data_IF_366542139148
#
_entry.id   IF_366542139148
#
_cell.length_a   1.000
_cell.length_b   1.000
_cell.length_c   1.000
_cell.angle_alpha   90.00
_cell.angle_beta   90.00
_cell.angle_gamma   90.00
#
_symmetry.space_group_name_H-M   'P 1'
#
loop_
_entity.id
_entity.type
_entity.pdbx_description
1 polymer ?
#
# COMPACT_ATOMS: atom_id res chain seq x y z
N UNK A 1 3.05 -28.31 9.12
CA UNK A 1 3.04 -27.03 10.07
C UNK A 1 3.24 -25.78 9.32
N UNK A 2 2.40 -24.61 10.53
CA UNK A 2 2.01 -23.62 9.59
C UNK A 2 3.76 -22.82 9.21
N UNK A 3 4.06 -22.34 8.48
CA UNK A 3 5.44 -21.20 8.09
C UNK A 3 5.40 -20.09 8.09
N UNK A 4 4.33 -19.61 8.47
CA UNK A 4 3.77 -18.09 8.12
C UNK A 4 4.67 -16.72 9.07
N UNK A 5 5.63 -16.19 8.88
CA UNK A 5 5.72 -15.27 10.36
C UNK A 5 4.79 -14.86 10.62
N UNK A 6 4.47 -13.60 11.70
CA UNK A 6 3.80 -12.97 12.29
C UNK A 6 4.70 -11.85 12.41
N UNK A 7 4.61 -10.76 11.58
CA UNK A 7 5.06 -9.49 11.75
C UNK A 7 4.25 -8.51 12.61
N UNK A 8 4.60 -7.42 13.53
CA UNK A 8 3.79 -6.38 14.55
C UNK A 8 4.65 -5.26 15.00
N UNK A 9 3.99 -4.29 14.32
CA UNK A 9 4.54 -3.38 14.83
C UNK A 9 3.34 -2.13 15.15
N UNK A 10 3.42 -0.53 15.79
CA UNK A 10 2.37 0.32 15.98
C UNK A 10 2.35 1.06 15.39
N UNK A 11 1.41 1.62 14.91
CA UNK A 11 1.21 3.10 14.56
C UNK A 11 0.61 4.06 15.62
N UNK A 12 1.00 5.67 15.44
CA UNK A 12 0.96 6.40 16.31
C UNK A 12 0.27 7.78 15.94
N UNK A 13 -0.98 7.31 15.30
CA UNK A 13 -1.95 8.48 14.39
C UNK A 13 -1.94 9.63 15.02
N UNK A 14 -2.13 9.88 16.51
CA UNK A 14 -2.18 10.96 17.06
C UNK A 14 -1.02 12.06 17.22
N UNK A 15 0.27 11.54 16.60
CA UNK A 15 1.71 12.40 17.19
C UNK A 15 2.44 12.03 15.69
N UNK A 16 2.06 11.45 14.88
CA UNK A 16 2.44 11.32 13.36
C UNK A 16 1.60 11.25 12.27
N UNK A 17 1.72 12.24 11.20
CA UNK A 17 1.13 11.94 10.72
C UNK A 17 0.90 11.20 9.36
N UNK A 18 2.35 10.52 9.12
CA UNK A 18 2.30 9.54 8.30
C UNK A 18 1.48 8.48 8.67
N UNK A 19 1.53 8.24 10.07
CA UNK A 19 0.70 7.21 10.87
C UNK A 19 -0.95 7.95 11.14
N UNK A 20 -0.93 8.69 10.83
CA UNK A 20 -2.62 9.05 10.95
C UNK A 20 -2.92 8.48 9.51
N UNK A 21 -2.50 9.11 8.14
CA UNK A 21 -3.01 8.76 6.56
C UNK A 21 -2.87 7.06 6.48
N UNK A 22 -1.73 6.46 7.34
CA UNK A 22 -1.69 5.09 7.06
C UNK A 22 -3.32 4.37 7.93
N UNK A 23 -3.47 4.90 9.05
CA UNK A 23 -4.64 4.73 9.66
C UNK A 23 -6.03 5.05 9.14
N UNK A 24 -5.97 6.73 8.50
CA UNK A 24 -7.27 6.53 8.03
C UNK A 24 -7.45 5.65 6.53
N UNK A 25 -6.47 5.38 5.48
CA UNK A 25 -6.68 4.28 4.42
C UNK A 25 -7.11 3.10 5.12
N UNK A 26 -6.33 2.73 6.17
CA UNK A 26 -6.93 1.20 6.91
C UNK A 26 -8.49 0.99 7.63
N UNK A 27 -8.86 2.39 7.92
CA UNK A 27 -10.02 2.16 8.45
C UNK A 27 -11.14 2.31 7.21
N UNK A 28 -11.48 2.77 5.70
CA UNK A 28 -11.55 3.00 4.81
C UNK A 28 -11.58 1.52 4.17
N UNK A 29 -10.57 0.63 4.37
CA UNK A 29 -10.88 -0.25 4.01
C UNK A 29 -11.43 -1.66 4.49
N UNK A 30 -12.19 -2.65 3.84
CA UNK A 30 -12.82 -3.28 4.22
C UNK A 30 -11.94 -4.46 4.70
N UNK A 31 -13.01 -4.59 6.08
CA UNK A 31 -11.99 -5.28 6.66
C UNK A 31 -10.97 -6.64 6.60
N UNK A 32 -12.12 -7.57 5.69
CA UNK A 32 -11.04 -9.01 4.85
C UNK A 32 -10.11 -8.39 3.98
N UNK A 33 -10.02 -7.23 3.48
CA UNK A 33 -9.05 -6.48 2.65
C UNK A 33 -7.83 -5.83 3.66
N UNK A 34 -7.86 -5.73 4.43
CA UNK A 34 -7.11 -4.61 5.62
C UNK A 34 -5.65 -5.58 5.55
N UNK A 35 -5.61 -6.70 5.91
CA UNK A 35 -4.31 -7.40 5.91
C UNK A 35 -3.52 -8.09 4.58
N UNK A 36 -4.31 -7.88 3.64
CA UNK A 36 -3.89 -7.84 2.44
C UNK A 36 -3.12 -6.56 2.21
N UNK A 37 -4.21 -5.68 2.30
CA UNK A 37 -3.37 -4.13 1.62
C UNK A 37 -2.05 -4.01 2.56
N UNK A 38 -1.77 -4.28 3.88
CA UNK A 38 -0.91 -4.11 4.75
C UNK A 38 0.59 -5.13 4.16
N UNK A 39 0.44 -6.10 4.03
CA UNK A 39 1.14 -7.11 3.26
C UNK A 39 1.72 -6.49 1.67
N UNK A 40 0.66 -6.05 1.10
CA UNK A 40 1.32 -5.56 -0.38
C UNK A 40 2.35 -4.10 0.07
N UNK A 41 1.72 -3.46 0.95
CA UNK A 41 2.22 -2.22 1.30
C UNK A 41 3.84 -2.31 1.66
N UNK A 42 3.88 -3.64 2.74
CA UNK A 42 5.42 -4.08 3.32
C UNK A 42 5.76 -3.85 2.20
N UNK A 43 5.70 -5.16 1.33
CA UNK A 43 6.37 -5.78 -0.06
C UNK A 43 7.00 -4.72 -0.67
N UNK A 44 6.23 -3.79 -1.13
CA UNK A 44 6.70 -2.60 -2.22
C UNK A 44 7.55 -1.74 -1.35
N UNK A 45 7.54 -1.34 -0.44
CA UNK A 45 8.57 -0.58 0.63
C UNK A 45 9.54 -1.82 0.33
N UNK A 46 9.71 -3.16 0.44
CA UNK A 46 10.87 -3.86 0.35
C UNK A 46 11.51 -3.39 -0.84
N UNK A 47 10.24 -3.69 -2.15
CA UNK A 47 11.00 -3.54 -3.75
C UNK A 47 11.35 -2.19 -3.57
N UNK A 48 11.46 -1.19 -3.33
CA UNK A 48 11.98 0.17 -3.03
C UNK A 48 13.57 0.36 -2.53
N UNK A 49 12.91 -0.52 -0.95
CA UNK A 49 14.88 -0.72 -0.11
C UNK A 49 15.25 -1.29 -1.58
N UNK A 50 15.27 -2.26 -2.27
CA UNK A 50 16.37 -3.03 -3.54
C UNK A 50 16.58 -2.31 -4.38
N UNK A 51 16.29 -0.61 -4.68
CA UNK A 51 16.97 0.87 -5.66
C UNK A 51 17.77 0.89 -4.54
N UNK A 52 17.54 1.50 -3.04
CA UNK A 52 18.07 2.22 -2.37
C UNK A 52 17.77 1.81 -1.08
N UNK A 53 18.34 1.41 0.19
CA UNK A 53 17.86 1.55 1.13
C UNK A 53 17.24 2.13 2.11
N UNK A 54 17.51 3.64 1.80
CA UNK A 54 17.03 5.20 2.43
C UNK A 54 15.44 5.35 1.94
N UNK A 55 15.26 4.74 0.53
CA UNK A 55 13.84 5.51 -0.13
C UNK A 55 12.96 5.07 0.92
N UNK A 56 12.58 3.77 1.86
CA UNK A 56 11.32 3.53 2.08
C UNK A 56 11.25 4.55 3.83
N UNK A 57 12.47 4.19 4.31
CA UNK A 57 12.38 6.06 4.84
C UNK A 57 12.43 7.03 4.96
N UNK A 58 12.72 7.90 3.76
CA UNK A 58 12.56 8.71 3.40
C UNK A 58 10.94 9.17 2.86
N UNK A 59 10.24 8.19 1.95
CA UNK A 59 8.80 7.92 1.85
C UNK A 59 7.76 7.77 3.04
N UNK A 60 7.85 7.33 3.81
CA UNK A 60 7.26 7.33 5.31
C UNK A 60 7.24 8.56 6.12
N UNK A 61 8.40 9.14 5.94
CA UNK A 61 8.44 10.60 6.54
C UNK A 61 7.93 11.49 5.90
N UNK A 62 8.04 11.59 4.47
CA UNK A 62 7.10 12.26 3.36
C UNK A 62 5.35 12.05 3.38
N UNK A 63 5.19 11.14 3.81
CA UNK A 63 4.09 10.43 3.85
C UNK A 63 2.76 11.52 4.42
N UNK A 64 2.05 12.01 4.03
CA UNK A 64 0.69 12.74 4.27
C UNK A 64 -0.38 12.43 3.75
N UNK A 65 -1.54 13.09 3.61
CA UNK A 65 -2.80 13.31 2.92
C UNK A 65 -2.75 13.69 1.67
N UNK A 66 -1.95 14.98 1.85
CA UNK A 66 -1.22 15.46 0.46
C UNK A 66 -0.42 15.29 -0.38
N UNK A 67 0.28 14.33 -0.05
CA UNK A 67 1.59 13.47 -0.71
C UNK A 67 0.98 13.97 -2.16
N UNK A 68 2.43 14.05 -3.00
CA UNK A 68 2.22 14.08 -4.54
C UNK A 68 2.97 13.34 -5.30
N UNK A 69 1.85 12.64 -6.37
CA UNK A 69 3.72 12.00 -7.02
C UNK A 69 4.53 12.70 -7.36
N UNK A 70 4.50 14.17 -7.73
CA UNK A 70 6.24 15.23 -8.12
C UNK A 70 7.05 15.27 -6.80
N UNK A 71 6.19 15.48 -5.52
CA UNK A 71 7.24 15.13 -4.46
C UNK A 71 7.65 13.73 -4.13
N UNK A 72 7.05 12.87 -4.23
CA UNK A 72 7.27 11.15 -4.04
C UNK A 72 8.60 11.02 -5.40
N UNK A 73 8.53 11.37 -6.51
CA UNK A 73 9.42 11.40 -7.58
C UNK A 73 10.79 11.65 -7.42
N UNK A 74 10.43 13.62 -6.87
CA UNK A 74 11.83 14.13 -6.31
C UNK A 74 12.89 13.62 -5.19
N UNK A 75 12.50 12.83 -4.20
CA UNK A 75 12.78 12.20 -2.93
C UNK A 75 13.35 10.96 -3.44
N UNK A 76 12.73 10.06 -4.58
CA UNK A 76 13.31 9.15 -5.24
C UNK A 76 14.45 9.44 -5.96
N UNK A 77 14.49 10.61 -6.86
CA UNK A 77 15.31 10.62 -7.38
C UNK A 77 16.76 11.39 -6.51
N UNK A 78 16.57 12.09 -5.69
CA UNK A 78 17.42 12.65 -4.82
C UNK A 78 18.36 12.06 -4.24
N UNK A 79 17.52 10.52 -4.34
CA UNK A 79 18.89 9.31 -3.35
C UNK A 79 19.27 8.59 -4.26
N UNK A 80 18.86 8.22 -5.48
CA UNK A 80 19.47 7.84 -6.83
C UNK A 80 20.77 8.33 -7.14
N UNK A 81 21.33 7.20 -7.47
CA UNK A 81 23.26 7.94 -8.33
C UNK A 81 22.70 8.37 -9.97
N UNK A 82 23.53 9.54 -9.81
CA UNK A 82 23.09 10.40 -11.38
C UNK A 82 22.47 9.79 -12.64
N UNK A 83 23.35 8.24 -12.71
CA UNK A 83 22.69 7.97 -14.24
C UNK A 83 21.59 7.06 -14.17
N UNK A 84 21.01 7.05 -12.92
CA UNK A 84 20.03 6.05 -12.36
C UNK A 84 18.61 7.26 -12.53
N UNK A 85 19.26 8.53 -11.63
CA UNK A 85 18.42 9.36 -11.82
C UNK A 85 17.92 10.10 -13.52
N UNK A 86 18.60 10.16 -14.46
CA UNK A 86 18.54 10.20 -15.85
C UNK A 86 17.74 9.36 -16.24
N UNK A 87 18.27 7.98 -15.95
CA UNK A 87 17.25 7.20 -16.79
C UNK A 87 15.76 7.25 -16.19
N UNK A 88 15.57 7.94 -14.84
CA UNK A 88 14.37 7.62 -14.13
C UNK A 88 13.26 8.86 -15.34
N UNK A 89 14.18 9.92 -15.32
CA UNK A 89 13.89 10.96 -16.42
C UNK A 89 12.74 10.39 -17.52
N UNK A 90 14.29 10.06 -18.45
CA UNK A 90 13.76 9.45 -19.83
C UNK A 90 12.54 8.33 -19.75
N UNK A 91 12.10 7.94 -18.72
CA UNK A 91 11.01 6.72 -18.54
C UNK A 91 9.91 7.60 -18.57
N UNK A 92 10.34 8.66 -17.76
CA UNK A 92 8.83 9.82 -16.83
C UNK A 92 8.55 10.47 -18.25
N UNK A 93 9.44 10.81 -19.42
CA UNK A 93 9.14 11.50 -20.46
C UNK A 93 8.46 10.56 -21.86
N UNK A 94 8.56 9.30 -21.68
CA UNK A 94 8.41 8.63 -22.88
C UNK A 94 6.98 7.54 -22.85
N UNK A 95 6.66 7.82 -21.14
CA UNK A 95 5.29 6.70 -20.96
C UNK A 95 4.17 7.94 -21.94
N UNK A 96 3.55 6.80 -22.37
CA UNK A 96 2.53 6.79 -22.93
C UNK A 96 1.29 7.17 -21.85
N UNK A 97 0.60 8.07 -22.46
CA UNK A 97 -0.61 9.01 -20.85
C UNK A 97 -1.27 7.76 -20.76
N UNK A 98 -1.25 7.74 -19.58
CA UNK A 98 -2.23 6.26 -19.20
C UNK A 98 -3.83 5.83 -18.99
N UNK A 99 -4.16 5.72 -19.56
CA UNK A 99 -5.45 5.33 -19.36
C UNK A 99 -5.65 4.66 -18.37
N UNK A 100 -6.39 4.86 -17.29
CA UNK A 100 -6.80 4.31 -15.69
C UNK A 100 -7.69 3.80 -15.92
N UNK A 101 -8.19 2.17 -15.99
CA UNK A 101 -9.12 1.99 -16.17
C UNK A 101 -9.80 2.01 -14.72
N UNK A 102 -11.19 2.85 -15.07
CA UNK A 102 -11.69 3.01 -13.74
C UNK A 102 -12.02 1.38 -13.09
N UNK A 103 -11.33 1.28 -11.77
CA UNK A 103 -11.43 0.17 -10.83
C UNK A 103 -12.93 -0.73 -10.76
N UNK A 104 -13.12 -1.85 -11.72
CA UNK A 104 -14.16 -2.60 -11.55
C UNK A 104 -14.17 -2.97 -10.00
N UNK A 105 -15.57 -2.53 -9.30
CA UNK A 105 -16.10 -3.36 -8.31
C UNK A 105 -15.92 -4.33 -7.86
N UNK A 106 -15.08 -4.53 -6.70
CA UNK A 106 -14.85 -6.21 -6.38
C UNK A 106 -16.16 -7.06 -6.21
N UNK A 107 -15.62 -8.26 -7.17
CA UNK A 107 -17.00 -9.46 -7.15
C UNK A 107 -17.80 -8.96 -6.05
N UNK A 108 -18.91 -8.98 -6.05
CA UNK A 108 -20.74 -9.28 -5.27
C UNK A 108 -20.75 -10.57 -4.86
N UNK A 109 -19.58 -11.72 -4.75
CA UNK A 109 -19.16 -12.96 -4.07
C UNK A 109 -19.12 -13.54 -2.77
N UNK A 110 -18.60 -12.65 -1.62
CA UNK A 110 -18.41 -13.02 -0.96
C UNK A 110 -19.48 -12.53 0.79
N UNK A 111 -20.41 -12.05 0.53
CA UNK A 111 -21.72 -11.90 1.08
C UNK A 111 -22.03 -13.20 0.78
N UNK A 112 -22.56 -13.94 0.31
CA UNK A 112 -23.41 -15.35 0.25
C UNK A 112 -22.58 -16.33 0.56
N UNK A 113 -21.22 -16.74 0.83
CA UNK A 113 -20.54 -17.20 1.32
C UNK A 113 -20.59 -17.19 3.27
N UNK A 114 -20.81 -16.14 3.65
CA UNK A 114 -20.63 -15.18 5.14
C UNK A 114 -22.14 -15.77 5.55
N UNK A 115 -23.06 -15.61 4.68
CA UNK A 115 -24.66 -16.02 4.67
C UNK A 115 -24.54 -17.46 5.00
N UNK A 116 -24.25 -18.44 4.22
CA UNK A 116 -23.83 -19.80 4.10
C UNK A 116 -23.59 -20.35 5.33
N UNK A 117 -22.50 -19.92 5.48
CA UNK A 117 -21.74 -20.24 7.15
C UNK A 117 -22.52 -20.06 8.46
N UNK A 118 -22.95 -19.00 8.38
CA UNK A 118 -23.67 -18.12 9.06
C UNK A 118 -25.02 -19.56 9.79
N UNK A 119 -25.72 -19.73 8.57
CA UNK A 119 -26.64 -20.78 8.26
C UNK A 119 -26.43 -22.08 8.98
N UNK A 120 -25.28 -22.48 8.47
CA UNK A 120 -25.04 -24.07 9.18
C UNK A 120 -24.35 -24.02 10.69
N UNK A 121 -24.01 -22.60 11.45
CA UNK A 121 -23.77 -22.71 12.67
C UNK A 121 -25.15 -22.19 13.49
N UNK A 122 -25.83 -21.52 13.25
CA UNK A 122 -26.88 -21.20 13.87
C UNK A 122 -28.50 -21.87 13.62
N UNK A 123 -28.48 -22.62 12.56
CA UNK A 123 -29.34 -23.00 11.90
C UNK A 123 -30.29 -24.35 12.80
N UNK A 124 -30.63 -24.21 13.78
CA UNK A 124 -31.42 -25.07 14.92
C UNK A 124 -32.29 -26.25 14.02
N UNK A 125 -32.11 -27.60 14.51
CA UNK A 125 -32.74 -28.82 14.02
C UNK A 125 -34.01 -28.87 13.40
#
# INVERSE_FOLDING_TARGET
MDTRRKIQFYLNPETNQADSCVDTVLNNTPQGDRGRLQRAAMLSGFALHKIDQRIPFLLSELLTENTTFSETLQVIKAVLPAAQAERLEEIIQTAPPENIPEQHPLQAGAEDETRSNARGMFGTK
#
